data_IF_176980444975
#
_entry.id   IF_176980444975
#
_cell.length_a   1.000
_cell.length_b   1.000
_cell.length_c   1.000
_cell.angle_alpha   90.00
_cell.angle_beta   90.00
_cell.angle_gamma   90.00
#
_symmetry.space_group_name_H-M   'P 1'
#
loop_
_entity.id
_entity.type
_entity.pdbx_description
1 polymer ?
#
# COMPACT_ATOMS: atom_id res chain seq x y z
N UNK A 1 -22.71 -17.51 45.63
CA UNK A 1 -21.64 -16.97 46.35
C UNK A 1 -21.57 -15.54 46.36
N UNK A 2 -21.64 -15.11 47.93
CA UNK A 2 -21.53 -14.49 48.40
C UNK A 2 -20.40 -13.58 48.46
N UNK A 3 -19.28 -12.86 47.41
CA UNK A 3 -17.85 -12.32 47.31
C UNK A 3 -17.75 -11.69 49.18
N UNK A 4 -16.89 -11.97 49.55
CA UNK A 4 -16.66 -11.00 50.96
C UNK A 4 -16.14 -9.37 50.57
N UNK A 5 -16.93 -8.68 51.62
CA UNK A 5 -16.68 -7.07 51.23
C UNK A 5 -15.56 -6.37 51.62
N UNK A 6 -14.77 -6.81 52.13
CA UNK A 6 -13.05 -6.90 52.77
C UNK A 6 -11.74 -7.82 52.25
N UNK A 7 -11.34 -7.50 51.33
CA UNK A 7 -9.82 -8.84 51.20
C UNK A 7 -9.18 -8.09 52.47
N UNK A 8 -8.65 -8.67 53.13
CA UNK A 8 -7.65 -8.20 54.61
C UNK A 8 -6.03 -8.81 53.55
N UNK A 9 -5.09 -8.00 53.76
CA UNK A 9 -4.00 -8.06 53.40
C UNK A 9 -3.32 -9.40 53.96
N UNK A 10 -2.50 -10.11 52.99
CA UNK A 10 -2.38 -11.56 53.24
C UNK A 10 -1.14 -11.15 54.46
N UNK A 11 -1.54 -12.42 55.49
CA UNK A 11 -0.50 -12.42 56.82
C UNK A 11 0.68 -12.54 56.55
N UNK A 12 1.67 -11.76 57.23
CA UNK A 12 3.10 -12.24 56.89
C UNK A 12 3.60 -12.90 57.47
N UNK A 13 2.42 -14.15 58.08
CA UNK A 13 2.91 -15.41 58.62
C UNK A 13 2.11 -16.59 57.58
N UNK A 14 1.54 -16.26 56.51
CA UNK A 14 1.20 -16.90 55.15
C UNK A 14 2.23 -17.71 54.37
N UNK A 15 2.35 -18.82 54.38
CA UNK A 15 3.32 -19.40 53.59
C UNK A 15 3.22 -19.21 52.30
N UNK A 16 2.36 -19.13 51.87
CA UNK A 16 2.33 -18.93 49.96
C UNK A 16 2.44 -17.28 49.92
N UNK A 17 3.13 -16.04 50.90
CA UNK A 17 3.42 -14.64 50.41
C UNK A 17 4.62 -14.82 50.03
N UNK A 18 4.79 -14.16 49.02
CA UNK A 18 6.31 -14.46 48.24
C UNK A 18 6.96 -13.75 48.73
N UNK A 19 7.90 -13.51 49.72
CA UNK A 19 8.79 -12.99 50.41
C UNK A 19 9.90 -12.38 49.62
N UNK A 20 10.13 -11.16 49.44
CA UNK A 20 10.91 -10.48 48.70
C UNK A 20 12.28 -11.59 48.55
N UNK A 21 12.48 -11.85 47.78
CA UNK A 21 14.47 -12.61 47.51
C UNK A 21 15.38 -11.83 48.18
N UNK A 22 16.17 -12.63 49.15
CA UNK A 22 17.21 -12.08 49.06
C UNK A 22 18.23 -11.70 48.42
N UNK A 23 19.42 -10.46 48.46
CA UNK A 23 20.01 -10.45 47.59
C UNK A 23 20.93 -11.34 47.34
N UNK A 24 21.60 -12.59 48.27
CA UNK A 24 22.18 -13.50 47.73
C UNK A 24 21.67 -14.82 48.59
N UNK A 25 21.24 -15.47 46.93
CA UNK A 25 20.64 -17.37 47.51
C UNK A 25 21.70 -17.91 48.30
N UNK A 26 20.63 -18.57 48.85
CA UNK A 26 21.30 -19.83 50.08
C UNK A 26 22.07 -20.77 49.01
N UNK A 27 22.86 -21.02 49.78
CA UNK A 27 23.48 -22.38 49.11
C UNK A 27 22.30 -23.61 49.03
N UNK A 28 22.43 -24.36 48.48
CA UNK A 28 21.73 -25.88 48.41
C UNK A 28 21.98 -26.43 50.00
N UNK A 29 21.00 -26.64 50.34
CA UNK A 29 20.68 -27.46 51.55
C UNK A 29 20.46 -29.09 51.35
N UNK A 30 20.89 -29.55 50.54
CA UNK A 30 21.23 -30.84 50.08
C UNK A 30 22.38 -31.38 50.80
N UNK A 31 23.73 -31.18 50.50
CA UNK A 31 25.04 -31.59 51.64
C UNK A 31 24.41 -31.43 53.09
N UNK A 32 23.87 -30.80 53.94
CA UNK A 32 23.75 -30.16 54.86
C UNK A 32 22.36 -31.47 55.61
N UNK A 33 21.95 -32.25 54.46
CA UNK A 33 20.31 -32.93 54.90
C UNK A 33 21.07 -34.35 55.83
N UNK A 34 21.83 -35.01 55.04
CA UNK A 34 22.77 -36.29 55.21
C UNK A 34 23.14 -36.01 56.60
N UNK A 35 23.77 -35.50 57.30
CA UNK A 35 24.78 -34.93 58.51
C UNK A 35 23.17 -34.81 59.18
N UNK A 36 22.34 -34.29 59.16
CA UNK A 36 20.95 -34.19 59.89
C UNK A 36 20.19 -35.13 60.38
N UNK A 37 19.97 -36.07 59.57
CA UNK A 37 19.68 -37.19 59.17
C UNK A 37 19.92 -38.57 59.82
N UNK A 38 21.47 -38.77 60.13
CA UNK A 38 22.51 -39.34 60.63
C UNK A 38 22.41 -38.62 62.05
N UNK A 39 22.09 -37.38 62.48
CA UNK A 39 22.33 -37.20 63.75
C UNK A 39 21.14 -37.28 64.30
N UNK A 40 19.81 -37.11 64.01
CA UNK A 40 18.24 -37.21 64.47
C UNK A 40 18.02 -38.88 64.54
N UNK A 41 18.81 -40.08 63.70
CA UNK A 41 18.82 -41.43 63.96
C UNK A 41 19.92 -41.95 65.24
N UNK A 42 20.64 -40.98 65.44
CA UNK A 42 21.41 -41.20 66.16
C UNK A 42 20.85 -40.81 67.72
N UNK A 43 20.37 -39.80 68.18
CA UNK A 43 19.19 -39.23 68.79
C UNK A 43 18.18 -40.19 69.12
N UNK A 44 17.40 -40.70 68.29
CA UNK A 44 16.37 -41.86 68.50
C UNK A 44 16.98 -42.56 69.17
N UNK A 45 17.75 -43.91 68.68
CA UNK A 45 18.28 -44.87 69.23
C UNK A 45 18.97 -45.07 70.41
N UNK A 46 19.99 -43.71 70.43
CA UNK A 46 20.22 -43.64 72.09
C UNK A 46 20.91 -42.16 72.39
N UNK A 47 19.23 -42.12 72.93
CA UNK A 47 19.07 -40.66 73.73
C UNK A 47 20.21 -40.30 74.85
N UNK A 48 21.22 -41.14 75.31
CA UNK A 48 22.45 -40.87 76.34
C UNK A 48 23.27 -40.66 75.53
N UNK A 49 23.72 -41.18 74.01
CA UNK A 49 25.39 -40.93 73.86
C UNK A 49 24.87 -39.45 72.83
N UNK A 50 23.30 -39.16 72.59
CA UNK A 50 23.29 -37.55 71.55
C UNK A 50 24.10 -36.43 72.50
N UNK A 51 24.85 -35.75 71.67
CA UNK A 51 25.84 -34.94 72.18
C UNK A 51 24.75 -33.36 71.79
N UNK A 52 23.84 -33.67 71.44
CA UNK A 52 23.52 -32.30 70.69
C UNK A 52 21.41 -32.45 71.03
N UNK A 53 21.02 -31.46 71.67
CA UNK A 53 19.84 -31.30 71.92
C UNK A 53 18.75 -31.41 71.13
N UNK A 54 17.82 -32.05 71.17
CA UNK A 54 16.25 -32.07 69.60
C UNK A 54 16.43 -30.63 69.63
N UNK A 55 16.46 -29.40 70.53
CA UNK A 55 16.21 -28.19 69.98
C UNK A 55 16.85 -27.61 69.10
N UNK A 56 18.28 -27.79 68.86
CA UNK A 56 19.25 -27.42 67.84
C UNK A 56 19.42 -28.30 66.84
N UNK A 57 18.45 -29.65 66.30
CA UNK A 57 18.29 -30.58 65.62
C UNK A 57 16.66 -29.95 64.74
N UNK A 58 16.14 -29.22 66.05
CA UNK A 58 14.63 -28.82 65.52
C UNK A 58 15.16 -27.60 64.50
N UNK A 59 15.81 -26.11 65.15
CA UNK A 59 16.35 -24.87 64.47
C UNK A 59 16.79 -25.72 63.60
N UNK A 60 18.50 -26.74 63.12
CA UNK A 60 18.83 -27.04 61.56
C UNK A 60 17.28 -27.29 60.51
N UNK A 61 16.95 -28.20 61.35
CA UNK A 61 15.27 -28.57 60.43
C UNK A 61 14.95 -27.27 59.46
N UNK A 62 14.21 -26.60 60.95
CA UNK A 62 13.73 -24.77 59.98
C UNK A 62 14.80 -24.10 59.64
N UNK A 63 16.15 -24.57 59.45
CA UNK A 63 16.80 -23.31 58.59
C UNK A 63 16.93 -24.14 57.08
N UNK A 64 16.98 -25.29 56.85
CA UNK A 64 16.90 -26.36 55.98
C UNK A 64 15.55 -25.78 55.18
N UNK A 65 14.54 -25.82 55.58
CA UNK A 65 13.15 -26.02 55.14
C UNK A 65 13.18 -23.47 54.76
N UNK A 66 13.54 -23.35 55.54
CA UNK A 66 13.73 -21.71 55.28
C UNK A 66 14.28 -22.06 54.07
N UNK A 67 15.50 -22.37 53.96
CA UNK A 67 16.75 -22.03 52.70
C UNK A 67 15.58 -22.86 51.33
N UNK A 68 15.48 -24.11 51.26
CA UNK A 68 14.46 -24.70 50.44
C UNK A 68 13.38 -23.84 49.79
N UNK A 69 12.82 -22.85 50.88
CA UNK A 69 11.78 -22.65 50.19
C UNK A 69 12.32 -21.11 49.70
N UNK A 70 13.16 -20.34 50.14
CA UNK A 70 13.95 -19.21 49.27
C UNK A 70 14.04 -19.99 47.71
N UNK A 71 14.80 -20.61 47.48
CA UNK A 71 15.31 -21.31 46.29
C UNK A 71 14.27 -21.67 45.26
N UNK A 72 13.22 -22.39 46.13
CA UNK A 72 11.92 -22.90 45.67
C UNK A 72 11.51 -21.42 44.68
N UNK A 73 11.17 -20.43 45.17
CA UNK A 73 10.81 -18.91 45.04
C UNK A 73 11.37 -18.25 44.33
N UNK A 74 13.19 -18.49 44.63
CA UNK A 74 13.76 -18.15 43.19
C UNK A 74 14.00 -18.45 42.33
N UNK A 75 13.68 -19.79 42.18
CA UNK A 75 13.51 -20.85 40.35
C UNK A 75 12.07 -20.28 40.38
N UNK A 76 10.92 -20.24 41.09
CA UNK A 76 9.70 -19.63 40.31
C UNK A 76 9.64 -18.49 39.98
N UNK A 77 10.41 -17.14 40.20
CA UNK A 77 10.82 -16.00 39.72
C UNK A 77 11.47 -15.88 38.68
N UNK A 78 12.90 -16.84 38.71
CA UNK A 78 13.60 -16.99 37.35
C UNK A 78 12.98 -17.47 36.38
N UNK A 79 11.60 -18.65 36.49
CA UNK A 79 11.59 -19.23 35.25
C UNK A 79 10.08 -17.85 34.62
N UNK A 80 9.74 -17.40 35.62
CA UNK A 80 8.69 -16.48 35.34
C UNK A 80 9.22 -15.30 34.46
N UNK A 81 10.29 -15.00 34.75
CA UNK A 81 10.89 -13.78 34.33
C UNK A 81 11.37 -14.19 32.77
N UNK A 82 12.35 -15.66 32.50
CA UNK A 82 12.67 -16.06 32.04
C UNK A 82 11.15 -16.28 30.51
N UNK A 83 10.08 -16.67 30.90
CA UNK A 83 9.13 -16.44 30.27
C UNK A 83 8.39 -15.55 29.83
N UNK A 84 8.52 -14.25 30.79
CA UNK A 84 8.16 -13.17 30.01
C UNK A 84 9.12 -12.80 29.23
N UNK A 85 10.23 -12.74 29.42
CA UNK A 85 11.51 -12.87 27.87
C UNK A 85 11.34 -13.19 26.76
N UNK A 86 10.25 -14.35 26.99
CA UNK A 86 10.22 -15.29 25.66
C UNK A 86 8.87 -14.75 25.09
N UNK A 87 7.90 -14.38 25.72
CA UNK A 87 6.73 -13.79 25.43
C UNK A 87 7.05 -12.47 24.89
N UNK A 88 7.71 -11.69 25.25
CA UNK A 88 8.41 -10.53 25.04
C UNK A 88 9.19 -10.26 23.59
N UNK A 89 10.28 -11.57 23.52
CA UNK A 89 10.42 -11.88 21.95
C UNK A 89 9.51 -12.53 21.32
N UNK A 90 8.76 -13.20 21.41
CA UNK A 90 7.47 -13.80 20.27
C UNK A 90 6.80 -13.33 19.72
N UNK A 91 6.28 -11.62 20.57
CA UNK A 91 5.42 -10.85 20.83
C UNK A 91 6.29 -10.00 19.22
N UNK A 92 8.11 -9.17 19.38
CA UNK A 92 8.78 -8.94 18.80
C UNK A 92 9.01 -9.54 17.27
N UNK A 93 8.92 -10.93 17.24
CA UNK A 93 9.49 -11.69 16.11
C UNK A 93 8.24 -11.74 15.42
N UNK A 94 6.95 -11.82 15.87
CA UNK A 94 5.64 -11.22 14.91
C UNK A 94 5.19 -10.38 14.37
N UNK A 95 5.58 -8.93 15.23
CA UNK A 95 6.17 -7.58 14.68
C UNK A 95 6.86 -7.70 13.33
N UNK A 96 7.57 -8.53 13.12
CA UNK A 96 8.72 -8.52 12.13
C UNK A 96 8.25 -9.28 10.91
N UNK A 97 7.71 -10.25 11.43
CA UNK A 97 7.12 -11.43 10.39
C UNK A 97 6.10 -10.59 9.08
N UNK A 98 5.10 -9.88 10.10
CA UNK A 98 3.93 -8.84 9.62
C UNK A 98 4.34 -7.79 9.02
N UNK A 99 5.59 -7.25 9.11
CA UNK A 99 6.15 -6.46 8.65
C UNK A 99 6.68 -6.80 6.93
N UNK A 100 7.42 -7.76 7.53
CA UNK A 100 8.23 -8.15 6.23
C UNK A 100 6.96 -8.62 5.28
N UNK A 101 6.13 -9.57 5.17
CA UNK A 101 4.78 -9.90 4.53
C UNK A 101 3.94 -8.67 3.70
N UNK A 102 3.90 -7.64 4.55
CA UNK A 102 3.39 -6.46 4.35
C UNK A 102 4.55 -5.71 2.98
N UNK A 103 5.60 -5.79 3.34
CA UNK A 103 6.73 -5.14 2.29
C UNK A 103 6.83 -6.24 1.11
N UNK A 104 6.61 -7.41 1.49
CA UNK A 104 6.70 -8.18 0.27
C UNK A 104 5.45 -8.24 -0.64
N UNK A 105 4.06 -8.41 0.12
CA UNK A 105 2.69 -7.88 -1.07
C UNK A 105 2.94 -6.32 -1.60
N UNK A 106 3.69 -5.45 -0.99
CA UNK A 106 3.67 -4.18 -1.78
C UNK A 106 4.47 -4.34 -2.62
N UNK A 107 5.73 -5.36 -2.48
CA UNK A 107 6.75 -5.14 -3.68
C UNK A 107 5.75 -5.83 -4.64
N UNK A 108 5.41 -6.76 -4.48
CA UNK A 108 4.37 -7.46 -5.77
C UNK A 108 3.46 -6.56 -6.54
N UNK A 109 2.34 -5.83 -5.63
CA UNK A 109 1.58 -4.84 -6.40
C UNK A 109 2.44 -3.69 -7.06
N UNK A 110 3.81 -3.61 -7.03
CA UNK A 110 4.74 -2.57 -7.39
C UNK A 110 5.63 -3.08 -8.45
N UNK A 111 5.42 -4.61 -8.67
CA UNK A 111 6.01 -5.57 -9.91
C UNK A 111 4.54 -5.34 -10.65
N UNK A 112 3.74 -5.59 -10.19
CA UNK A 112 2.71 -6.00 -11.14
C UNK A 112 2.16 -4.95 -11.96
N UNK A 113 2.72 -3.46 -11.55
CA UNK A 113 2.47 -2.13 -12.44
C UNK A 113 2.79 -2.29 -13.43
N UNK A 114 2.04 -2.57 -14.61
CA UNK A 114 2.34 -2.19 -15.66
C UNK A 114 1.98 -0.99 -16.24
N UNK A 115 3.47 -0.30 -17.05
CA UNK A 115 2.31 1.36 -17.35
C UNK A 115 1.63 1.40 -18.79
N UNK A 116 0.91 2.45 -18.73
CA UNK A 116 0.05 2.05 -20.08
C UNK A 116 0.38 2.41 -20.96
N UNK A 117 1.55 3.33 -21.16
CA UNK A 117 2.12 3.27 -22.30
C UNK A 117 2.63 2.20 -23.36
N UNK A 118 2.89 0.69 -22.56
CA UNK A 118 3.33 -0.20 -22.76
C UNK A 118 2.52 -0.54 -24.01
N UNK A 119 1.27 -0.28 -23.71
CA UNK A 119 0.10 -0.85 -24.84
C UNK A 119 -0.23 -0.13 -25.69
N UNK A 120 0.45 1.38 -25.85
CA UNK A 120 0.05 2.09 -27.10
C UNK A 120 0.75 1.96 -28.16
N UNK A 121 0.37 2.27 -29.24
CA UNK A 121 0.91 2.09 -30.54
C UNK A 121 1.68 2.77 -30.93
N UNK A 122 2.61 2.79 -30.32
CA UNK A 122 4.49 4.22 -30.59
C UNK A 122 4.95 2.75 -31.72
N UNK A 123 5.81 3.97 -33.08
CA UNK A 123 6.65 3.62 -33.86
C UNK A 123 7.62 2.80 -33.29
N UNK A 124 8.41 1.39 -33.88
CA UNK A 124 9.45 0.91 -33.25
C UNK A 124 10.37 2.20 -33.26
N UNK A 125 11.55 1.12 -32.66
CA UNK A 125 12.62 1.68 -32.02
C UNK A 125 13.61 2.32 -33.54
N UNK A 126 13.72 1.99 -34.08
CA UNK A 126 14.63 2.33 -35.40
C UNK A 126 13.81 3.24 -36.45
N UNK A 127 12.43 3.23 -36.42
CA UNK A 127 11.57 3.92 -37.20
C UNK A 127 11.66 5.65 -36.72
N UNK A 128 11.88 5.31 -35.44
CA UNK A 128 11.67 6.49 -34.85
C UNK A 128 13.03 7.54 -34.84
N UNK A 129 14.25 6.15 -34.51
CA UNK A 129 15.30 7.06 -34.53
C UNK A 129 15.93 7.18 -36.47
N UNK A 130 15.30 6.85 -37.32
CA UNK A 130 15.41 7.41 -38.53
C UNK A 130 14.85 8.36 -39.12
N UNK A 131 13.78 8.70 -38.00
CA UNK A 131 12.54 9.59 -38.80
C UNK A 131 12.36 11.11 -37.71
N UNK A 132 12.78 10.72 -36.59
CA UNK A 132 13.20 12.10 -35.44
C UNK A 132 13.84 13.02 -35.58
N UNK A 133 13.71 13.83 -34.98
CA UNK A 133 14.58 15.81 -35.38
C UNK A 133 15.70 15.69 -34.78
N UNK A 134 16.40 15.72 -35.53
CA UNK A 134 17.97 15.57 -35.20
C UNK A 134 18.17 16.32 -33.83
N UNK A 135 17.53 17.10 -33.36
CA UNK A 135 17.98 17.76 -31.86
C UNK A 135 16.56 17.22 -30.61
N UNK A 136 16.23 15.99 -31.22
CA UNK A 136 15.60 14.65 -30.23
C UNK A 136 16.94 13.74 -30.18
N UNK A 137 17.56 13.95 -31.18
CA UNK A 137 18.21 12.46 -30.95
C UNK A 137 19.68 13.19 -30.55
N UNK A 138 20.17 14.71 -30.44
CA UNK A 138 21.13 14.98 -29.55
C UNK A 138 20.55 14.91 -28.01
N UNK A 139 20.00 15.28 -27.56
CA UNK A 139 19.39 15.13 -26.43
C UNK A 139 19.23 13.92 -25.63
N UNK A 140 19.32 12.97 -26.55
CA UNK A 140 19.43 11.45 -25.83
C UNK A 140 20.80 11.65 -25.59
N UNK A 141 20.98 10.75 -24.00
CA UNK A 141 22.04 10.29 -23.21
C UNK A 141 22.96 9.22 -24.33
N UNK A 142 24.29 9.17 -23.82
CA UNK A 142 24.99 8.09 -24.37
C UNK A 142 24.70 6.41 -24.32
N UNK A 143 24.09 5.88 -25.42
CA UNK A 143 23.78 4.61 -25.50
C UNK A 143 24.22 3.23 -24.44
N UNK A 144 25.58 3.40 -23.80
CA UNK A 144 25.56 2.80 -22.88
C UNK A 144 25.55 2.76 -21.49
N UNK A 145 24.98 3.89 -21.46
CA UNK A 145 24.17 4.37 -20.00
C UNK A 145 22.61 3.89 -19.43
N UNK A 146 22.89 3.09 -18.23
CA UNK A 146 21.65 2.62 -17.82
C UNK A 146 20.21 3.14 -18.09
N UNK A 147 20.35 4.63 -18.25
CA UNK A 147 19.19 5.96 -18.34
C UNK A 147 18.57 5.88 -19.64
N UNK A 148 19.90 5.49 -20.80
CA UNK A 148 19.08 5.42 -22.27
C UNK A 148 17.78 4.75 -22.84
N UNK A 149 17.42 3.23 -22.08
CA UNK A 149 16.14 3.20 -22.35
C UNK A 149 14.98 4.16 -22.51
N UNK A 150 15.36 4.41 -20.83
CA UNK A 150 14.15 5.35 -20.47
C UNK A 150 14.30 6.35 -21.07
N UNK A 151 15.32 7.30 -21.28
CA UNK A 151 15.51 8.50 -22.33
C UNK A 151 14.65 8.37 -23.54
N UNK A 152 14.83 7.09 -24.14
CA UNK A 152 14.56 6.89 -25.45
C UNK A 152 12.77 6.56 -25.42
N UNK A 153 12.78 5.79 -24.36
CA UNK A 153 11.10 5.60 -24.63
C UNK A 153 10.35 7.00 -24.29
N UNK A 154 11.03 7.72 -23.04
CA UNK A 154 10.24 9.32 -23.10
C UNK A 154 10.41 10.08 -24.53
N UNK A 155 11.74 10.24 -25.21
CA UNK A 155 11.51 10.58 -26.47
C UNK A 155 10.72 10.69 -27.60
N UNK A 156 10.24 9.47 -27.67
CA UNK A 156 9.20 8.72 -28.66
C UNK A 156 7.95 9.32 -28.30
N UNK A 157 7.37 9.27 -26.91
CA UNK A 157 6.15 9.72 -26.20
C UNK A 157 5.74 10.69 -26.52
N UNK A 158 6.96 12.08 -26.09
CA UNK A 158 6.96 13.58 -26.27
C UNK A 158 6.90 13.52 -27.98
N UNK A 159 7.63 13.19 -28.67
CA UNK A 159 7.32 13.37 -30.85
C UNK A 159 5.77 12.99 -30.66
N UNK A 160 5.18 11.67 -30.61
CA UNK A 160 3.84 10.92 -30.76
C UNK A 160 2.48 11.99 -30.34
N UNK A 161 3.11 12.68 -29.09
CA UNK A 161 2.25 13.89 -28.65
C UNK A 161 2.58 14.90 -29.09
N UNK A 162 3.58 15.34 -29.47
CA UNK A 162 3.72 16.51 -30.51
C UNK A 162 3.17 16.23 -31.86
N UNK A 163 2.84 15.00 -32.72
CA UNK A 163 2.35 14.49 -33.69
C UNK A 163 0.54 14.50 -33.71
N UNK A 164 0.28 13.91 -32.66
CA UNK A 164 -1.21 14.19 -32.25
C UNK A 164 -1.13 15.65 -32.09
N UNK A 165 -0.78 16.51 -31.35
CA UNK A 165 -1.48 17.68 -31.31
C UNK A 165 -1.51 18.37 -32.75
N UNK A 166 -0.48 18.00 -33.46
CA UNK A 166 -0.06 18.64 -34.83
C UNK A 166 -1.37 18.28 -36.01
N UNK A 167 -2.14 17.06 -35.60
CA UNK A 167 -2.97 16.43 -36.06
C UNK A 167 -4.65 16.48 -35.58
N UNK A 168 -4.66 17.35 -34.51
CA UNK A 168 -5.66 17.23 -33.89
C UNK A 168 -6.07 19.36 -34.29
N UNK A 169 -5.18 19.85 -34.50
CA UNK A 169 -4.44 21.14 -35.12
C UNK A 169 -5.12 21.43 -36.42
N UNK A 170 -4.76 20.32 -36.89
CA UNK A 170 -5.55 20.07 -38.49
C UNK A 170 -6.66 19.67 -39.09
N UNK A 171 -7.03 18.41 -38.35
CA UNK A 171 -8.52 18.85 -38.22
C UNK A 171 -9.94 19.46 -37.53
N UNK A 172 -9.14 20.24 -37.22
CA UNK A 172 -10.30 21.37 -35.93
C UNK A 172 -10.15 22.35 -37.71
N UNK A 173 -9.22 22.61 -37.78
CA UNK A 173 -9.52 23.41 -38.95
C UNK A 173 -10.02 22.87 -40.07
N UNK A 174 -9.16 22.08 -40.75
CA UNK A 174 -10.06 21.19 -42.05
C UNK A 174 -11.89 21.38 -41.53
N UNK A 175 -12.35 20.78 -40.12
CA UNK A 175 -13.60 20.73 -39.51
C UNK A 175 -14.03 21.84 -39.67
N UNK A 176 -13.29 23.26 -39.79
CA UNK A 176 -14.06 25.00 -39.68
C UNK A 176 -13.91 25.28 -41.28
N UNK A 177 -12.98 24.51 -42.12
CA UNK A 177 -13.05 25.33 -43.38
C UNK A 177 -14.29 24.48 -44.10
N UNK A 178 -14.53 23.03 -43.63
CA UNK A 178 -15.49 22.19 -44.28
C UNK A 178 -17.07 22.61 -43.84
N UNK A 179 -17.05 23.35 -42.29
CA UNK A 179 -18.49 24.02 -42.09
C UNK A 179 -18.60 25.41 -43.19
N UNK A 180 -17.25 25.89 -43.53
CA UNK A 180 -17.30 27.50 -43.80
C UNK A 180 -18.13 26.89 -45.87
N UNK A 181 -17.74 26.32 -45.96
CA UNK A 181 -17.96 25.53 -47.15
C UNK A 181 -19.76 25.02 -47.37
N UNK A 182 -19.80 24.50 -46.27
CA UNK A 182 -21.25 24.08 -46.39
C UNK A 182 -22.31 25.36 -46.07
N UNK A 183 -21.80 26.21 -45.48
CA UNK A 183 -22.63 27.42 -45.54
C UNK A 183 -22.22 28.22 -46.66
N UNK A 184 -21.26 28.24 -46.94
CA UNK A 184 -21.41 29.36 -48.25
C UNK A 184 -22.44 28.26 -49.61
N UNK A 185 -22.30 26.83 -50.09
CA UNK A 185 -23.00 26.30 -50.55
C UNK A 185 -24.83 26.30 -50.11
N UNK A 186 -25.03 26.71 -49.04
CA UNK A 186 -26.45 26.92 -48.03
C UNK A 186 -27.18 28.31 -49.04
N UNK A 187 -25.87 29.45 -48.64
CA UNK A 187 -26.36 30.58 -49.35
C UNK A 187 -26.24 30.69 -50.34
N UNK A 188 -25.63 30.41 -51.29
CA UNK A 188 -25.49 29.89 -52.86
C UNK A 188 -26.96 29.29 -53.40
N UNK A 189 -27.03 28.22 -52.73
CA UNK A 189 -28.03 27.77 -53.29
C UNK A 189 -29.29 28.28 -52.42
N UNK A 190 -29.66 29.04 -52.04
CA UNK A 190 -30.94 29.67 -51.30
C UNK A 190 -30.89 31.07 -52.53
N UNK A 191 -29.53 31.80 -52.91
CA UNK A 191 -29.74 32.67 -53.68
C UNK A 191 -30.35 32.40 -55.36
N UNK A 192 -29.25 30.91 -55.92
CA UNK A 192 -30.08 30.04 -56.61
C UNK A 192 -31.46 30.30 -57.13
N UNK A 193 -31.99 29.49 -56.04
CA UNK A 193 -33.30 29.33 -55.94
C UNK A 193 -33.96 30.58 -56.17
N UNK A 194 -33.79 31.74 -55.79
CA UNK A 194 -34.29 33.35 -55.81
C UNK A 194 -34.14 33.37 -57.36
N UNK A 195 -33.05 33.55 -57.95
CA UNK A 195 -33.01 33.15 -59.45
C UNK A 195 -34.10 32.71 -60.20
N UNK A 196 -33.96 31.57 -59.69
CA UNK A 196 -34.94 30.62 -60.47
C UNK A 196 -36.35 30.73 -60.39
N UNK A 197 -36.88 31.63 -59.26
CA UNK A 197 -37.93 32.47 -59.22
C UNK A 197 -38.16 33.79 -59.82
N UNK A 198 -37.09 34.69 -59.58
CA UNK A 198 -37.43 35.78 -60.61
C UNK A 198 -37.47 35.70 -61.98
N UNK A 199 -36.75 34.47 -62.61
CA UNK A 199 -36.69 34.20 -63.89
C UNK A 199 -38.02 33.18 -64.58
N UNK A 200 -38.76 32.58 -63.45
CA UNK A 200 -39.89 32.12 -64.12
C UNK A 200 -40.79 33.17 -64.30
N UNK A 201 -40.88 34.09 -62.88
CA UNK A 201 -41.93 35.65 -62.97
C UNK A 201 -41.63 36.43 -64.34
N UNK A 202 -40.37 36.38 -64.90
CA UNK A 202 -40.00 37.09 -65.80
C UNK A 202 -40.14 36.60 -67.22
N UNK A 203 -40.10 35.01 -67.59
CA UNK A 203 -40.58 34.40 -68.51
C UNK A 203 -42.33 34.74 -68.53
N UNK A 204 -42.96 34.59 -67.46
CA UNK A 204 -44.62 34.34 -67.68
C UNK A 204 -45.06 36.12 -67.86
N UNK A 205 -44.12 37.11 -67.38
CA UNK A 205 -44.61 38.13 -67.48
C UNK A 205 -44.12 38.89 -69.50
N UNK A 206 -43.61 38.67 -69.78
CA UNK A 206 -42.45 38.50 -71.22
C UNK A 206 -43.36 37.95 -72.01
N UNK A 207 -43.81 36.59 -71.57
CA UNK A 207 -44.89 35.94 -72.18
C UNK A 207 -46.20 36.72 -72.73
N UNK A 208 -46.62 37.20 -71.14
CA UNK A 208 -48.01 38.12 -71.12
C UNK A 208 -47.57 39.58 -72.10
N UNK A 209 -46.22 39.89 -71.84
CA UNK A 209 -46.21 41.36 -72.93
C UNK A 209 -46.37 40.66 -74.26
N UNK A 210 -45.72 39.57 -74.94
CA UNK A 210 -45.66 39.37 -76.42
C UNK A 210 -47.05 38.98 -76.65
N UNK A 211 -48.08 38.11 -75.97
CA UNK A 211 -49.27 38.41 -76.05
C UNK A 211 -50.01 39.45 -76.59
N UNK A 212 -49.75 40.48 -75.67
CA UNK A 212 -50.06 42.00 -75.47
C UNK A 212 -50.11 42.26 -76.46
N UNK A 213 -48.28 42.32 -77.31
CA UNK A 213 -48.08 43.00 -78.88
C UNK A 213 -48.68 42.73 -79.83
N UNK A 214 -48.57 41.28 -79.96
CA UNK A 214 -49.42 40.62 -80.81
C UNK A 214 -50.77 40.82 -81.02
N UNK A 215 -51.69 41.13 -80.09
CA UNK A 215 -53.12 41.42 -79.62
C UNK A 215 -53.29 42.90 -80.55
N UNK A 216 -51.81 43.80 -79.86
CA UNK A 216 -52.01 45.14 -81.03
C UNK A 216 -51.98 45.34 -82.32
N UNK A 217 -50.75 44.49 -82.80
CA UNK A 217 -49.91 44.37 -84.12
C UNK A 217 -51.15 43.65 -84.97
N UNK A 218 -52.31 43.02 -84.71
CA UNK A 218 -53.37 42.58 -85.15
C UNK A 218 -54.74 43.79 -85.26
N UNK A 219 -54.24 45.00 -84.88
CA UNK A 219 -55.46 45.89 -84.97
C UNK A 219 -54.85 46.63 -86.40
N UNK A 220 -55.77 46.92 -87.26
CA UNK A 220 -55.40 47.65 -88.72
C UNK A 220 -55.71 49.00 -88.23
N UNK A 221 -54.63 50.08 -88.63
CA UNK A 221 -54.58 50.66 -89.03
C UNK A 221 -56.00 51.97 -89.85
N UNK A 222 -56.72 52.95 -89.46
CA UNK A 222 -57.72 52.75 -89.74
C UNK A 222 -57.75 53.49 -91.47
#
# INVERSE_FOLDING_TARGET
MVLPKTIHDASPHDPLLLLPLPSHLPSSPLPDLQPLVDALVTAINDPQSSSVGLGVLATHMRRITRHSQILLNAARTGSSEAREKLDKGDVELRETEYERERVREEIEKCMDYAPTYKDLPLPDTDTFLSNADPDILKNLPNPDDNSYPYALTTARLEQELADVIKLEGQLAQLTKDREAVIKAKKEIKSKFDAVDVYLTDFAKTTNAVASKIKDVAKVPLP
#
